data_IF_068688905618
#
_entry.id   IF_068688905618
#
_cell.length_a   1.000
_cell.length_b   1.000
_cell.length_c   1.000
_cell.angle_alpha   90.00
_cell.angle_beta   90.00
_cell.angle_gamma   90.00
#
_symmetry.space_group_name_H-M   'P 1'
#
loop_
_entity.id
_entity.type
_entity.pdbx_description
1 polymer ?
#
# COMPACT_ATOMS: atom_id res chain seq x y z
N UNK A 1 -24.71 4.75 29.11
CA UNK A 1 -24.20 3.55 27.87
C UNK A 1 -25.09 3.81 26.51
N UNK A 2 -24.86 5.29 26.01
CA UNK A 2 -25.27 5.55 24.89
C UNK A 2 -24.05 6.21 23.88
N UNK A 3 -22.66 6.40 24.70
CA UNK A 3 -21.85 6.68 23.71
C UNK A 3 -21.54 5.37 22.73
N UNK A 4 -21.45 4.43 23.61
CA UNK A 4 -20.71 3.06 22.56
C UNK A 4 -21.47 3.10 21.98
N UNK A 5 -22.76 2.94 21.88
CA UNK A 5 -23.41 2.32 20.75
C UNK A 5 -23.41 2.94 19.40
N UNK A 6 -23.11 4.56 19.66
CA UNK A 6 -23.21 5.59 18.30
C UNK A 6 -22.08 5.05 17.80
N UNK A 7 -20.69 5.00 18.62
CA UNK A 7 -19.34 4.64 18.12
C UNK A 7 -19.49 3.00 17.71
N UNK A 8 -19.66 2.64 18.34
CA UNK A 8 -20.10 0.78 17.91
C UNK A 8 -20.75 1.12 16.26
N UNK A 9 -22.13 1.66 16.13
CA UNK A 9 -22.91 2.26 14.93
C UNK A 9 -21.61 2.50 13.55
N UNK A 10 -20.67 3.83 13.97
CA UNK A 10 -20.18 4.82 12.96
C UNK A 10 -19.04 3.49 12.70
N UNK A 11 -18.58 3.13 13.23
CA UNK A 11 -17.26 2.11 13.21
C UNK A 11 -17.50 0.67 12.04
N UNK A 12 -18.96 0.14 12.01
CA UNK A 12 -19.60 -0.96 11.69
C UNK A 12 -20.09 -0.30 10.03
N UNK A 13 -20.20 0.75 9.85
CA UNK A 13 -20.35 1.49 8.68
C UNK A 13 -19.60 1.90 7.66
N UNK A 14 -18.34 2.15 8.54
CA UNK A 14 -16.86 2.94 7.99
C UNK A 14 -16.16 0.76 7.68
N UNK A 15 -16.14 0.07 8.11
CA UNK A 15 -16.10 -1.31 7.45
C UNK A 15 -16.53 -1.94 6.91
N UNK A 16 -18.50 -1.81 6.90
CA UNK A 16 -19.23 -2.00 5.79
C UNK A 16 -18.56 -1.13 4.05
N UNK A 17 -18.37 0.35 4.42
CA UNK A 17 -18.11 1.14 3.15
C UNK A 17 -16.54 0.68 2.62
N UNK A 18 -15.57 0.40 3.54
CA UNK A 18 -14.41 0.16 2.61
C UNK A 18 -14.28 -1.61 2.41
N UNK A 19 -15.14 -2.37 2.58
CA UNK A 19 -15.39 -3.38 2.05
C UNK A 19 -15.79 -3.60 1.08
N UNK A 20 -17.18 -2.76 1.21
CA UNK A 20 -17.71 -2.71 -0.41
C UNK A 20 -17.20 -1.94 -1.62
N UNK A 21 -15.90 -0.80 -0.71
CA UNK A 21 -15.15 -0.43 -2.45
C UNK A 21 -14.07 -1.14 -2.89
N UNK A 22 -13.23 -1.98 -1.86
CA UNK A 22 -12.41 -3.28 -1.98
C UNK A 22 -13.04 -3.76 -3.30
N UNK A 23 -14.58 -4.95 -3.09
CA UNK A 23 -15.34 -5.69 -3.80
C UNK A 23 -15.66 -4.90 -5.11
N UNK A 24 -15.92 -3.96 -5.32
CA UNK A 24 -16.17 -2.65 -6.43
C UNK A 24 -14.71 -2.84 -7.07
N UNK A 25 -13.48 -2.87 -6.54
CA UNK A 25 -12.52 -2.39 -7.40
C UNK A 25 -12.24 -3.98 -7.91
N UNK A 26 -12.04 -5.06 -7.87
CA UNK A 26 -11.89 -6.11 -8.08
C UNK A 26 -12.67 -6.83 -9.76
N UNK A 27 -13.64 -5.81 -9.85
CA UNK A 27 -14.27 -5.84 -11.01
C UNK A 27 -15.00 -4.73 -12.00
N UNK A 28 -14.62 -3.35 -10.89
CA UNK A 28 -14.53 -1.97 -11.41
C UNK A 28 -13.53 -0.77 -11.56
N UNK A 29 -13.20 -0.22 -13.05
CA UNK A 29 -12.08 0.86 -12.39
C UNK A 29 -13.01 1.78 -11.75
N UNK A 30 -11.62 2.10 -10.68
CA UNK A 30 -12.13 2.96 -9.62
C UNK A 30 -12.60 4.07 -9.94
N UNK A 31 -12.53 5.13 -11.03
CA UNK A 31 -13.15 6.19 -11.53
C UNK A 31 -14.65 5.75 -12.32
N UNK A 32 -15.19 4.88 -12.30
CA UNK A 32 -16.40 5.02 -12.35
C UNK A 32 -16.88 3.95 -11.75
N UNK A 33 -16.53 3.61 -10.60
CA UNK A 33 -17.32 3.70 -9.22
C UNK A 33 -17.66 4.99 -9.10
N UNK A 34 -19.37 4.70 -8.61
CA UNK A 34 -20.79 5.47 -8.12
C UNK A 34 -20.33 5.47 -6.36
N UNK A 35 -20.97 6.64 -6.08
CA UNK A 35 -21.38 6.62 -4.29
C UNK A 35 -22.93 5.66 -4.18
N UNK A 36 -23.43 5.78 -5.51
CA UNK A 36 -24.70 4.83 -5.46
C UNK A 36 -24.50 3.57 -5.36
N UNK A 37 -23.52 3.14 -6.37
CA UNK A 37 -23.03 1.66 -6.06
C UNK A 37 -22.58 1.23 -4.81
N UNK A 38 -21.40 1.88 -4.14
CA UNK A 38 -20.74 1.76 -3.38
C UNK A 38 -22.07 1.59 -2.26
N UNK A 39 -22.82 2.35 -2.09
CA UNK A 39 -23.71 2.30 -0.82
C UNK A 39 -24.61 1.14 -0.55
N UNK A 40 -25.28 1.19 -2.25
CA UNK A 40 -25.94 -0.55 -2.12
C UNK A 40 -25.36 -1.24 -2.07
N UNK A 41 -23.62 -2.03 -2.48
CA UNK A 41 -23.40 -2.77 -2.29
C UNK A 41 -22.96 -2.81 -0.05
N UNK A 42 -22.39 -1.74 0.39
CA UNK A 42 -22.16 -1.54 1.48
C UNK A 42 -23.45 -1.44 2.57
N UNK A 43 -24.64 -1.79 1.85
CA UNK A 43 -26.11 -1.96 2.79
C UNK A 43 -25.80 -0.61 3.49
N UNK A 44 -25.56 0.73 3.25
CA UNK A 44 -26.04 1.99 3.85
C UNK A 44 -26.39 2.73 2.80
N UNK A 45 -26.89 4.68 3.99
CA UNK A 45 -27.81 5.34 3.12
C UNK A 45 -26.46 6.05 2.57
N UNK A 46 -26.64 6.66 1.19
CA UNK A 46 -25.41 8.11 1.26
C UNK A 46 -25.11 9.09 2.27
N UNK A 47 -26.67 9.17 3.01
CA UNK A 47 -26.28 10.31 4.35
C UNK A 47 -25.20 9.68 4.93
N UNK A 48 -24.92 8.06 5.32
CA UNK A 48 -24.25 7.36 5.91
C UNK A 48 -22.99 7.79 5.65
N UNK A 49 -22.53 7.42 4.52
CA UNK A 49 -21.22 7.66 3.61
C UNK A 49 -21.13 9.16 3.65
N UNK A 50 -21.34 10.03 3.15
CA UNK A 50 -21.14 11.37 3.11
C UNK A 50 -21.06 12.04 4.87
N UNK A 51 -21.31 11.45 6.10
CA UNK A 51 -20.76 11.23 7.36
C UNK A 51 -19.67 10.83 7.76
N UNK A 52 -19.32 9.93 6.66
CA UNK A 52 -17.84 9.80 7.10
C UNK A 52 -16.68 10.05 6.01
N UNK A 53 -17.50 10.72 4.56
CA UNK A 53 -15.79 10.84 3.60
C UNK A 53 -16.76 11.55 2.31
N UNK A 54 -15.74 12.64 2.80
CA UNK A 54 -16.14 13.65 1.62
C UNK A 54 -16.06 13.47 0.16
N UNK A 55 -15.36 12.09 -0.24
CA UNK A 55 -14.74 11.79 -1.48
C UNK A 55 -14.71 10.04 -1.31
N UNK A 56 -14.57 9.34 -2.59
CA UNK A 56 -14.11 8.31 -2.30
C UNK A 56 -12.62 7.85 -2.55
N UNK A 57 -11.34 8.76 -2.85
CA UNK A 57 -10.51 9.31 -2.79
C UNK A 57 -9.98 8.98 -1.50
N UNK A 58 -11.01 10.03 -0.28
CA UNK A 58 -10.62 9.80 1.26
C UNK A 58 -10.52 8.83 1.51
N UNK A 59 -11.99 7.61 1.41
CA UNK A 59 -12.52 6.44 1.80
C UNK A 59 -11.03 4.85 0.96
N UNK A 60 -10.87 5.37 -0.01
CA UNK A 60 -9.38 4.50 -0.01
C UNK A 60 -8.33 5.16 0.33
N UNK A 61 -7.86 6.28 0.71
CA UNK A 61 -6.75 6.36 1.58
C UNK A 61 -6.75 5.83 2.56
N UNK A 62 -7.76 5.74 3.66
CA UNK A 62 -7.92 5.51 4.81
C UNK A 62 -7.48 4.08 4.71
N UNK A 63 -8.12 2.65 3.59
CA UNK A 63 -7.86 1.49 3.34
C UNK A 63 -6.80 1.55 2.96
N UNK A 64 -6.35 2.44 2.06
CA UNK A 64 -4.56 2.12 2.08
C UNK A 64 -3.94 2.44 3.43
N UNK A 65 -4.43 3.41 4.06
CA UNK A 65 -3.86 3.85 5.48
C UNK A 65 -3.47 2.92 6.80
N UNK A 66 -4.58 2.14 6.59
CA UNK A 66 -4.98 0.79 7.63
C UNK A 66 -3.57 -0.10 7.46
N UNK A 67 -3.62 -0.25 6.64
CA UNK A 67 -2.96 -1.47 5.74
C UNK A 67 -1.27 -1.47 5.63
N UNK A 68 -1.06 0.36 5.47
CA UNK A 68 0.53 0.42 5.65
C UNK A 68 0.55 0.80 6.91
N UNK A 69 -0.12 1.23 7.86
CA UNK A 69 0.58 1.41 8.84
C UNK A 69 0.36 -0.12 9.87
N UNK A 70 -0.30 -0.97 9.40
CA UNK A 70 -0.09 -2.28 9.96
C UNK A 70 1.67 -3.23 9.59
N UNK A 71 1.92 -2.60 8.27
CA UNK A 71 3.64 -3.13 7.38
C UNK A 71 4.30 -2.27 8.68
N UNK A 72 4.34 -0.91 9.31
CA UNK A 72 4.99 0.00 9.90
C UNK A 72 5.00 -0.60 11.76
N UNK A 73 4.05 -0.87 11.85
CA UNK A 73 3.58 -1.20 13.28
C UNK A 73 4.87 -2.55 13.28
N UNK A 74 4.54 -3.65 12.50
CA UNK A 74 5.11 -4.81 12.32
C UNK A 74 6.59 -5.37 11.83
N UNK A 75 6.99 -3.65 11.30
CA UNK A 75 8.64 -3.83 10.99
C UNK A 75 9.41 -2.73 11.52
N UNK A 76 8.65 -1.58 11.47
CA UNK A 76 9.18 -0.67 12.03
C UNK A 76 10.44 -0.35 12.85
N UNK A 77 10.08 -1.36 13.86
CA UNK A 77 11.19 -1.32 15.07
C UNK A 77 12.52 -1.69 14.22
N UNK A 78 12.69 -2.66 13.09
CA UNK A 78 13.82 -3.13 12.65
C UNK A 78 14.78 -1.45 11.68
N UNK A 79 13.94 -0.92 10.94
CA UNK A 79 14.16 0.31 10.40
C UNK A 79 14.83 0.97 11.58
N UNK A 80 14.06 1.26 12.42
CA UNK A 80 15.14 1.84 14.00
C UNK A 80 16.29 1.59 14.49
N UNK A 81 15.95 -0.02 14.39
CA UNK A 81 17.31 -0.66 15.32
C UNK A 81 18.50 -1.33 13.73
N UNK A 82 18.47 -0.12 12.15
CA UNK A 82 19.19 -0.75 11.58
C UNK A 82 19.14 -1.49 10.86
N UNK A 83 18.39 -2.72 11.14
CA UNK A 83 18.03 -4.11 10.64
C UNK A 83 17.45 -4.19 9.73
N UNK A 84 17.84 -3.62 8.45
CA UNK A 84 16.92 -3.79 7.41
C UNK A 84 16.81 -5.01 6.49
N UNK A 85 17.87 -5.71 6.89
CA UNK A 85 17.35 -7.02 5.82
C UNK A 85 16.73 -7.92 6.26
N UNK A 86 16.14 -7.60 8.21
CA UNK A 86 15.11 -8.12 8.88
C UNK A 86 13.65 -7.36 7.99
N UNK A 87 13.88 -5.97 7.65
CA UNK A 87 12.37 -5.18 7.56
C UNK A 87 12.23 -5.75 6.44
N UNK A 88 13.58 -5.41 5.19
CA UNK A 88 13.17 -6.15 3.75
C UNK A 88 12.10 -7.83 4.22
N UNK A 89 12.68 -8.94 4.38
CA UNK A 89 12.00 -9.80 4.55
C UNK A 89 10.84 -10.15 5.18
N UNK A 90 10.80 -9.15 6.31
CA UNK A 90 8.84 -9.38 6.63
C UNK A 90 7.94 -8.28 5.55
N UNK A 91 8.70 -7.38 5.27
CA UNK A 91 7.85 -6.62 4.70
C UNK A 91 7.45 -7.20 2.90
N UNK A 92 8.32 -8.09 2.51
CA UNK A 92 7.86 -9.30 0.97
C UNK A 92 6.92 -10.42 2.09
N UNK A 93 7.67 -10.43 2.93
CA UNK A 93 6.40 -11.70 3.53
C UNK A 93 5.26 -11.18 3.76
N UNK A 94 5.06 -10.12 4.57
CA UNK A 94 3.87 -9.63 4.83
C UNK A 94 2.84 -8.89 3.45
N UNK A 95 3.35 -8.30 2.17
CA UNK A 95 2.79 -8.16 1.08
C UNK A 95 2.36 -9.50 0.62
N UNK A 96 3.42 -10.82 0.49
CA UNK A 96 2.59 -12.05 -0.13
C UNK A 96 1.16 -12.45 1.17
N UNK A 97 1.75 -12.46 2.00
CA UNK A 97 0.51 -12.62 2.77
C UNK A 97 -1.00 -12.06 2.31
N UNK A 98 -0.85 -10.83 2.07
CA UNK A 98 -1.72 -10.04 1.44
C UNK A 98 -1.83 -9.99 0.09
N UNK A 99 -1.60 -10.58 -1.05
CA UNK A 99 -1.11 -10.77 -1.85
C UNK A 99 -2.42 -10.15 -2.64
N UNK A 100 -4.06 -10.56 -2.02
CA UNK A 100 -5.19 -10.28 -3.42
C UNK A 100 -5.33 -8.93 -2.85
N UNK A 101 -5.42 -8.31 -1.98
CA UNK A 101 -5.71 -7.44 -1.35
C UNK A 101 -4.41 -6.30 -2.19
N UNK A 102 -3.67 -6.62 -2.41
CA UNK A 102 -2.36 -5.78 -3.13
C UNK A 102 -2.73 -5.88 -4.74
N UNK A 103 -3.05 -6.49 -5.67
CA UNK A 103 -3.58 -7.06 -6.55
C UNK A 103 -5.04 -5.92 -6.84
N UNK A 104 -5.92 -6.02 -5.95
CA UNK A 104 -7.01 -5.19 -5.87
C UNK A 104 -7.01 -3.79 -5.67
N UNK A 105 -5.83 -3.28 -4.84
CA UNK A 105 -5.15 -1.71 -4.82
C UNK A 105 -4.04 -1.51 -5.49
N UNK A 106 -3.67 -2.37 -6.65
CA UNK A 106 -2.23 -1.72 -7.07
C UNK A 106 -3.04 -1.56 -8.37
N UNK A 107 -3.55 -2.97 -9.47
CA UNK A 107 -3.88 -3.37 -10.72
C UNK A 107 -4.19 -2.13 -11.36
N UNK A 108 -4.90 -1.33 -11.07
CA UNK A 108 -5.81 0.16 -11.49
C UNK A 108 -5.06 1.24 -11.44
N UNK A 109 -5.99 2.00 -12.66
CA UNK A 109 -5.41 3.66 -12.05
C UNK A 109 -5.59 4.12 -10.80
N UNK A 110 -6.08 3.91 -9.55
CA UNK A 110 -6.10 3.96 -8.38
C UNK A 110 -4.97 3.52 -7.46
N UNK A 111 -3.84 2.43 -8.18
CA UNK A 111 -2.44 2.73 -7.67
C UNK A 111 -1.66 3.85 -7.62
N UNK A 112 -2.05 5.03 -8.22
CA UNK A 112 -1.06 6.45 -8.38
C UNK A 112 -1.46 7.25 -7.20
N UNK A 113 -2.52 6.82 -6.32
CA UNK A 113 -2.99 6.97 -5.02
C UNK A 113 -2.66 6.38 -4.03
N UNK A 114 -1.74 4.97 -4.31
CA UNK A 114 -0.89 3.97 -3.02
C UNK A 114 0.35 5.06 -3.58
N UNK A 115 0.92 5.56 -4.14
CA UNK A 115 2.46 5.89 -4.82
C UNK A 115 2.39 7.39 -3.95
N UNK A 116 1.22 7.94 -4.59
CA UNK A 116 1.02 9.49 -3.56
C UNK A 116 0.88 9.04 -1.61
N UNK A 117 0.51 8.26 -1.76
CA UNK A 117 -0.06 7.85 0.38
C UNK A 117 1.77 7.63 0.48
N UNK A 118 2.88 6.93 0.15
CA UNK A 118 3.51 6.43 0.75
C UNK A 118 4.52 7.89 1.00
N UNK A 119 4.83 8.56 -0.60
CA UNK A 119 5.16 9.65 -1.03
C UNK A 119 5.21 10.25 0.44
N UNK A 120 3.94 10.78 1.14
CA UNK A 120 3.08 11.96 1.79
C UNK A 120 3.64 11.21 3.47
N UNK A 121 3.16 9.97 3.81
CA UNK A 121 3.97 9.52 4.83
C UNK A 121 5.46 9.70 4.94
N UNK A 122 6.03 9.41 4.68
CA UNK A 122 7.78 9.81 4.52
C UNK A 122 8.23 10.80 4.60
N UNK A 123 7.60 12.15 3.88
CA UNK A 123 7.41 13.68 3.57
C UNK A 123 7.07 14.49 4.85
N UNK A 124 6.43 13.57 5.79
CA UNK A 124 6.02 14.17 7.30
C UNK A 124 6.83 13.50 8.17
N UNK A 125 7.60 12.54 7.92
CA UNK A 125 8.90 12.95 9.12
C UNK A 125 9.99 13.92 8.46
N UNK A 126 9.86 14.86 9.04
CA UNK A 126 10.99 15.85 9.21
C UNK A 126 12.59 15.25 9.04
N UNK A 127 12.83 14.56 8.28
CA UNK A 127 14.12 14.20 8.21
C UNK A 127 14.89 15.02 7.61
N UNK A 128 15.68 16.07 8.03
CA UNK A 128 16.83 16.70 7.84
C UNK A 128 17.15 16.60 6.25
N UNK A 129 17.06 18.35 5.50
CA UNK A 129 17.04 18.37 4.06
C UNK A 129 18.09 17.11 3.17
N UNK A 130 18.80 16.40 4.09
CA UNK A 130 20.04 15.46 2.65
C UNK A 130 19.40 14.32 2.35
N UNK A 131 18.49 14.10 2.82
CA UNK A 131 18.29 12.08 2.91
C UNK A 131 16.84 11.96 2.13
N UNK A 132 16.12 13.50 1.75
CA UNK A 132 14.57 13.10 0.82
C UNK A 132 14.76 12.52 -0.32
N UNK A 133 15.44 12.35 -1.18
CA UNK A 133 16.05 12.07 -2.51
C UNK A 133 15.79 10.80 -2.33
N UNK A 134 16.89 10.20 -1.26
CA UNK A 134 17.29 8.54 -1.06
C UNK A 134 15.81 8.24 -0.42
N UNK A 135 15.27 8.38 0.51
CA UNK A 135 13.89 8.33 0.55
C UNK A 135 13.22 7.85 -0.18
N UNK A 136 12.56 9.36 -0.79
CA UNK A 136 11.87 9.03 -2.02
C UNK A 136 12.86 7.74 -3.39
N UNK A 137 13.71 8.00 -3.64
CA UNK A 137 14.07 6.79 -4.40
C UNK A 137 14.17 5.20 -3.66
N UNK A 138 14.12 5.60 -2.77
CA UNK A 138 13.69 4.29 -1.76
C UNK A 138 12.52 3.46 -2.17
N UNK A 139 11.35 4.62 -1.86
CA UNK A 139 10.29 4.36 -2.07
C UNK A 139 9.75 3.84 -3.41
N UNK A 140 10.30 4.94 -4.41
CA UNK A 140 10.31 4.56 -6.31
C UNK A 140 10.79 3.21 -6.14
N UNK A 141 11.71 2.80 -6.27
CA UNK A 141 12.51 1.38 -5.79
C UNK A 141 11.30 0.38 -5.70
N UNK A 142 10.98 0.45 -4.47
CA UNK A 142 10.44 -0.61 -3.64
C UNK A 142 9.25 -0.61 -4.10
N UNK A 143 7.98 0.40 -4.67
CA UNK A 143 7.43 0.29 -4.87
C UNK A 143 7.08 -0.26 -6.76
N UNK A 144 7.89 -0.24 -7.43
CA UNK A 144 8.06 -0.26 -8.98
C UNK A 144 8.18 -1.91 -8.89
N UNK A 145 9.38 -2.34 -8.06
CA UNK A 145 9.69 -3.29 -7.86
C UNK A 145 8.43 -4.49 -7.07
N UNK A 146 7.54 -3.81 -6.29
CA UNK A 146 6.07 -4.62 -6.16
C UNK A 146 5.10 -4.70 -7.23
N UNK A 147 5.18 -3.64 -7.53
CA UNK A 147 4.70 -3.20 -9.18
C UNK A 147 4.56 -4.51 -10.17
N UNK A 148 5.86 -4.73 -10.48
CA UNK A 148 6.54 -6.08 -11.30
C UNK A 148 6.63 -6.87 -11.01
N UNK A 149 6.47 -7.59 -9.26
CA UNK A 149 6.22 -8.66 -8.78
C UNK A 149 4.51 -8.91 -8.73
N UNK A 150 3.91 -7.84 -8.72
CA UNK A 150 1.99 -8.42 -8.83
C UNK A 150 1.67 -8.55 -10.38
N UNK A 151 2.23 -8.33 -11.16
CA UNK A 151 2.18 -8.26 -12.78
C UNK A 151 2.61 -9.96 -13.31
N UNK A 152 3.86 -10.03 -12.59
CA UNK A 152 4.60 -11.22 -13.00
C UNK A 152 3.69 -12.73 -12.14
N UNK A 153 2.63 -12.16 -11.37
CA UNK A 153 1.95 -13.45 -10.28
C UNK A 153 2.73 -13.80 -9.80
N UNK A 154 3.34 -12.91 -8.65
CA UNK A 154 4.25 -13.33 -7.78
C UNK A 154 5.72 -14.65 -8.11
N UNK A 155 6.16 -14.53 -8.89
CA UNK A 155 6.99 -14.80 -9.66
C UNK A 155 8.27 -15.48 -8.49
N UNK A 156 8.73 -14.45 -8.03
CA UNK A 156 9.62 -14.47 -7.23
C UNK A 156 9.12 -15.44 -5.70
N UNK A 157 10.00 -15.46 -5.00
CA UNK A 157 9.95 -15.83 -3.77
C UNK A 157 10.11 -14.44 -2.79
N UNK A 158 9.33 -14.43 -1.31
CA UNK A 158 9.61 -13.19 -0.90
C UNK A 158 11.23 -12.86 -0.31
N UNK A 159 11.60 -13.84 0.18
CA UNK A 159 12.86 -13.14 0.55
C UNK A 159 14.19 -13.24 -1.07
N UNK A 160 13.79 -13.55 -1.38
CA UNK A 160 14.73 -13.43 -3.25
C UNK A 160 14.71 -11.90 -3.60
N UNK A 161 13.34 -11.65 -3.22
CA UNK A 161 12.88 -10.25 -3.57
C UNK A 161 13.45 -9.08 -2.27
N UNK A 162 13.31 -9.57 -1.02
CA UNK A 162 14.38 -9.02 0.12
C UNK A 162 15.69 -8.74 0.06
N UNK A 163 16.20 -10.06 -0.80
CA UNK A 163 17.83 -9.81 -1.33
C UNK A 163 17.93 -9.30 -2.09
N UNK A 164 17.11 -9.12 -2.97
CA UNK A 164 17.56 -8.25 -4.17
C UNK A 164 17.34 -6.51 -3.55
N UNK A 165 16.25 -6.27 -2.78
CA UNK A 165 16.64 -4.62 -2.37
C UNK A 165 17.63 -4.27 -1.56
N UNK A 166 17.93 -5.36 -0.51
CA UNK A 166 18.90 -4.91 0.29
C UNK A 166 20.53 -4.52 -0.85
N UNK A 167 20.45 -5.24 -1.22
CA UNK A 167 21.78 -4.89 -2.80
C UNK A 167 21.64 -3.93 -3.27
N UNK A 168 20.57 -3.56 -4.09
CA UNK A 168 20.30 -2.65 -4.97
C UNK A 168 20.43 -1.15 -3.50
N UNK A 169 19.92 -0.87 -2.26
CA UNK A 169 20.03 -0.32 -1.83
C UNK A 169 21.32 0.24 -0.43
N UNK A 170 22.03 -1.01 -0.82
CA UNK A 170 23.22 -1.16 0.33
C UNK A 170 24.24 -0.62 -1.05
N UNK A 171 23.83 -0.77 -2.31
CA UNK A 171 25.31 -0.29 -3.50
C UNK A 171 26.04 -1.48 -3.56
N UNK A 172 25.81 -2.26 -3.65
CA UNK A 172 26.46 -3.71 -4.09
C UNK A 172 26.42 -4.03 -5.33
N UNK A 173 27.58 -4.33 -6.27
CA UNK A 173 27.41 -4.61 -7.67
C UNK A 173 25.86 -5.16 -8.40
N UNK A 174 25.67 -4.71 -9.25
CA UNK A 174 24.65 -5.09 -10.15
C UNK A 174 25.06 -7.05 -10.00
N UNK A 175 24.36 -7.84 -9.78
CA UNK A 175 24.71 -9.15 -10.04
C UNK A 175 25.41 -9.21 -11.79
N UNK A 176 26.32 -10.02 -12.15
CA UNK A 176 26.90 -9.99 -13.38
C UNK A 176 25.96 -10.79 -14.12
N UNK A 177 25.15 -11.25 -13.99
CA UNK A 177 24.03 -12.35 -14.54
C UNK A 177 22.72 -11.60 -14.47
N UNK A 178 22.75 -10.41 -13.88
CA UNK A 178 21.23 -9.68 -13.91
C UNK A 178 20.89 -9.22 -15.72
N UNK A 179 19.36 -9.26 -16.09
CA UNK A 179 19.32 -8.91 -17.08
C UNK A 179 19.47 -7.07 -17.55
N UNK A 180 19.76 -7.28 -16.16
CA UNK A 180 19.50 -5.25 -15.94
C UNK A 180 21.24 -4.45 -16.72
N UNK A 181 22.29 -5.51 -16.80
CA UNK A 181 23.13 -4.96 -17.92
C UNK A 181 22.98 -4.91 -19.38
N UNK A 182 22.48 -6.16 -19.63
CA UNK A 182 22.22 -6.06 -21.23
C UNK A 182 21.31 -4.86 -21.50
N UNK A 183 20.50 -4.02 -20.91
CA UNK A 183 19.84 -2.51 -20.80
C UNK A 183 21.41 -1.40 -21.28
N UNK A 184 22.27 -1.74 -21.06
CA UNK A 184 23.35 -0.37 -21.12
C UNK A 184 24.55 -1.00 -22.27
N UNK A 185 24.18 -2.13 -22.90
CA UNK A 185 25.12 -2.71 -24.03
C UNK A 185 24.05 -1.81 -25.40
#
# INVERSE_FOLDING_TARGET
MTLTTNQQGKQLSQEALQTALLQLLESTPFDEITITQLTERAGVSRMTYYRHYASLEELFYEIIHHFFQEILNQGGTYIVQGKLDLFWSKLFHFLYQHQHFLQTILSGEQRNYVLRYLNDIFDTAQTLNTDRYRIRGIIGLTYNVMIEWIQQDYDLPPDDLADLLSNLIQGDAIPQNSPLLDLYK
#
